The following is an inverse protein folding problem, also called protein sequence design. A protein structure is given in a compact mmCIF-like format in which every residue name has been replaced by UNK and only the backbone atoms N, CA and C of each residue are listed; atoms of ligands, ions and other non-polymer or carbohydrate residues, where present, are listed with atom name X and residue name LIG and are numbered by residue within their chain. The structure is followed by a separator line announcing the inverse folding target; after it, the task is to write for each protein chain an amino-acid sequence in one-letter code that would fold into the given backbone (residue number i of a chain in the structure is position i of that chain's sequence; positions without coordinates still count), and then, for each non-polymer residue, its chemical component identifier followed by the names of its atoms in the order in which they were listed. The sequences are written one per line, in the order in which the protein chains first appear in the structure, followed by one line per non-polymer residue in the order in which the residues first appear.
data_IF_297797812530
#
_entry.id   IF_297797812530
#
_cell.length_a   1.000
_cell.length_b   1.000
_cell.length_c   1.000
_cell.angle_alpha   90.00
_cell.angle_beta   90.00
_cell.angle_gamma   90.00
#
_symmetry.space_group_name_H-M   'P 1'
#
loop_
_entity.id
_entity.type
_entity.pdbx_description
1 polymer ?
#
# COMPACT_ATOMS: atom_id res chain seq x y z
N UNK A 1 -2.80 -40.85 4.24
CA UNK A 1 -2.27 -40.75 3.16
C UNK A 1 -3.62 -39.64 2.00
N UNK A 2 -4.82 -40.57 1.64
CA UNK A 2 -5.63 -39.36 1.22
C UNK A 2 -6.19 -38.01 2.06
N UNK A 3 -6.27 -38.18 3.42
CA UNK A 3 -6.33 -36.80 4.25
C UNK A 3 -5.15 -35.59 3.88
N UNK A 4 -3.69 -36.79 3.76
CA UNK A 4 -2.27 -35.53 3.83
C UNK A 4 -2.48 -34.99 2.67
N UNK A 5 -2.71 -35.95 1.54
CA UNK A 5 -2.61 -35.18 0.01
C UNK A 5 -3.67 -34.31 -0.13
N UNK A 6 -5.38 -33.88 0.56
CA UNK A 6 -6.45 -33.05 0.36
C UNK A 6 -5.55 -32.16 1.02
N UNK A 7 -5.10 -32.21 2.37
CA UNK A 7 -4.27 -31.17 3.52
C UNK A 7 -3.31 -30.47 2.37
N UNK A 8 -2.44 -31.35 2.13
CA UNK A 8 -1.54 -30.59 1.27
C UNK A 8 -1.80 -29.94 -0.28
N UNK A 9 -3.01 -30.16 -0.64
CA UNK A 9 -3.67 -29.29 -1.87
C UNK A 9 -4.04 -28.17 -1.23
N UNK A 10 -4.86 -28.20 -0.05
CA UNK A 10 -5.67 -26.73 0.93
C UNK A 10 -4.59 -25.74 0.69
N UNK A 11 -3.11 -26.40 1.39
CA UNK A 11 -2.05 -25.86 1.88
C UNK A 11 -1.51 -24.87 0.45
N UNK A 12 -1.52 -25.55 -0.33
CA UNK A 12 -1.10 -24.80 -1.95
C UNK A 12 -2.27 -23.59 -2.30
N UNK A 13 -3.48 -24.36 -2.32
CA UNK A 13 -4.52 -23.35 -3.10
C UNK A 13 -4.81 -21.90 -1.90
N UNK A 14 -3.99 -22.31 -0.76
CA UNK A 14 -4.56 -20.64 0.75
C UNK A 14 -2.58 -20.33 0.11
N UNK A 15 -2.03 -20.37 -0.14
CA UNK A 15 -0.40 -20.20 -0.81
C UNK A 15 -0.68 -19.08 -1.50
N UNK A 16 -1.63 -19.64 -3.03
CA UNK A 16 -2.05 -18.95 -3.88
C UNK A 16 -2.60 -17.98 -3.51
N UNK A 17 -3.78 -17.85 -3.08
CA UNK A 17 -4.86 -17.12 -2.52
C UNK A 17 -4.12 -15.74 -1.55
N UNK A 18 -2.97 -16.22 -1.04
CA UNK A 18 -2.18 -14.88 -0.06
C UNK A 18 -1.58 -14.27 -1.02
N UNK A 19 -1.22 -15.20 -2.17
CA UNK A 19 0.02 -14.25 -2.82
C UNK A 19 -1.07 -13.28 -3.43
N UNK A 20 -2.01 -14.05 -4.19
CA UNK A 20 -2.75 -12.91 -4.69
C UNK A 20 -3.13 -12.13 -4.46
N UNK A 21 -3.61 -12.04 -3.27
CA UNK A 21 -4.14 -10.58 -2.07
C UNK A 21 -2.93 -10.15 -1.63
N UNK A 22 -2.15 -10.10 -1.62
CA UNK A 22 -0.70 -9.64 -1.35
C UNK A 22 -0.34 -8.46 -2.42
N UNK A 23 -0.39 -8.94 -3.65
CA UNK A 23 -0.24 -8.83 -5.11
C UNK A 23 -1.44 -7.40 -5.38
N UNK A 24 -2.59 -7.98 -5.07
CA UNK A 24 -3.94 -7.25 -5.04
C UNK A 24 -3.10 -5.74 -3.98
N UNK A 25 -3.15 -5.88 -2.82
CA UNK A 25 -2.94 -4.85 -2.21
C UNK A 25 -1.28 -3.89 -2.47
N UNK A 26 -0.23 -4.10 -2.97
CA UNK A 26 0.48 -3.67 -2.95
C UNK A 26 0.48 -2.94 -4.71
N UNK A 27 -0.27 -3.41 -5.98
CA UNK A 27 -1.12 -2.73 -7.32
C UNK A 27 -1.90 -1.67 -6.52
N UNK A 28 -2.51 -1.88 -4.92
CA UNK A 28 -3.58 -0.71 -5.21
C UNK A 28 -3.08 0.20 -4.27
N UNK A 29 -2.21 0.00 -3.42
CA UNK A 29 -1.09 1.32 -2.59
C UNK A 29 -0.07 1.94 -4.01
N UNK A 30 0.51 0.99 -4.68
CA UNK A 30 1.14 1.27 -5.79
C UNK A 30 0.50 2.51 -6.60
N UNK A 31 -0.54 2.33 -7.42
CA UNK A 31 -1.25 3.67 -7.58
C UNK A 31 -1.94 4.31 -7.31
N UNK A 32 -1.94 4.13 -5.96
CA UNK A 32 -2.22 5.12 -4.54
C UNK A 32 -1.16 6.24 -4.58
N UNK A 33 0.18 6.23 -4.50
CA UNK A 33 1.36 6.53 -4.43
C UNK A 33 1.33 7.77 -5.82
N UNK A 34 0.90 6.22 -6.75
CA UNK A 34 1.66 7.24 -8.12
C UNK A 34 0.27 8.20 -8.31
N UNK A 35 -0.47 8.13 -8.26
CA UNK A 35 -1.27 9.17 -8.72
C UNK A 35 -1.22 10.61 -7.68
N UNK A 36 -1.01 10.16 -5.97
CA UNK A 36 -0.61 11.17 -5.22
C UNK A 36 0.26 12.28 -5.84
N UNK A 37 1.79 11.29 -6.63
CA UNK A 37 3.09 12.19 -6.57
C UNK A 37 2.73 12.75 -8.16
N UNK A 38 1.98 12.09 -8.52
CA UNK A 38 1.92 12.87 -10.19
C UNK A 38 1.06 14.35 -10.26
N UNK A 39 0.05 14.03 -9.20
CA UNK A 39 -0.51 15.66 -8.73
C UNK A 39 0.58 16.56 -8.27
N UNK A 40 1.24 16.08 -7.20
CA UNK A 40 1.95 16.79 -6.12
C UNK A 40 3.40 17.53 -7.32
N UNK A 41 3.93 16.63 -8.05
CA UNK A 41 4.78 16.91 -9.10
C UNK A 41 4.35 18.07 -10.12
N UNK A 42 2.84 17.63 -10.59
CA UNK A 42 2.56 18.69 -11.38
C UNK A 42 1.90 19.96 -10.91
N UNK A 43 1.37 19.89 -9.13
CA UNK A 43 1.44 21.19 -8.72
C UNK A 43 2.49 22.14 -8.65
N UNK A 44 3.34 21.38 -8.54
CA UNK A 44 5.25 22.44 -8.10
C UNK A 44 5.70 22.86 -9.09
N UNK A 45 5.31 21.74 -10.31
CA UNK A 45 5.43 22.25 -11.56
C UNK A 45 5.02 23.25 -12.60
N UNK A 46 3.68 23.73 -11.73
CA UNK A 46 2.44 24.59 -12.48
C UNK A 46 2.57 25.83 -11.18
N UNK A 47 3.90 26.02 -10.68
CA UNK A 47 3.11 26.69 -9.06
C UNK A 47 1.97 26.87 -8.68
N UNK A 48 0.96 26.09 -8.74
CA UNK A 48 -0.18 26.00 -8.24
C UNK A 48 -0.28 25.39 -6.71
N UNK A 49 -1.53 25.84 -6.18
CA UNK A 49 -1.89 25.11 -4.48
C UNK A 49 -1.78 23.79 -5.12
N UNK A 50 -1.54 22.94 -4.53
CA UNK A 50 -1.23 21.14 -4.47
C UNK A 50 -2.73 21.07 -3.56
N UNK A 51 -2.94 21.41 -2.44
CA UNK A 51 -4.03 21.45 -1.58
C UNK A 51 -5.44 21.41 -2.55
N UNK A 52 -6.01 20.34 -3.29
CA UNK A 52 -6.97 20.75 -3.92
C UNK A 52 -8.24 19.76 -3.13
N UNK A 53 -9.45 19.89 -3.68
CA UNK A 53 -10.63 18.58 -2.96
C UNK A 53 -9.96 16.51 -3.62
N UNK A 54 -9.27 16.98 -4.51
CA UNK A 54 -8.98 15.77 -4.95
C UNK A 54 -7.67 15.35 -4.32
N UNK A 55 -7.15 15.79 -3.81
CA UNK A 55 -5.61 15.69 -3.43
C UNK A 55 -5.99 15.16 -1.84
N UNK A 56 -7.34 16.36 -1.00
CA UNK A 56 -7.33 15.49 -0.02
C UNK A 56 -8.40 14.27 0.11
N UNK A 57 -9.35 14.18 -1.09
CA UNK A 57 -10.09 12.48 -0.85
C UNK A 57 -8.95 11.80 -0.97
N UNK A 58 -8.29 11.57 -2.08
CA UNK A 58 -6.81 10.49 -2.61
C UNK A 58 -6.32 10.61 -1.40
N UNK A 59 -5.26 10.95 -0.87
CA UNK A 59 -5.09 11.03 0.79
C UNK A 59 -5.55 10.92 1.50
N UNK A 60 -7.12 10.82 1.67
CA UNK A 60 -7.81 10.16 2.33
C UNK A 60 -8.18 9.16 2.71
N UNK A 61 -8.58 8.59 1.35
CA UNK A 61 -8.21 6.70 0.65
C UNK A 61 -7.29 5.98 0.80
N UNK A 62 -6.04 6.83 0.84
CA UNK A 62 -4.68 6.37 1.06
C UNK A 62 -4.73 6.25 2.73
N UNK A 63 -4.80 6.98 3.79
CA UNK A 63 -5.19 6.47 4.95
C UNK A 63 -5.91 5.12 4.79
N UNK A 64 -7.53 5.75 4.67
CA UNK A 64 -8.50 4.52 4.74
C UNK A 64 -7.98 3.60 4.53
N UNK A 65 -7.80 3.19 3.35
CA UNK A 65 -7.00 2.12 2.91
C UNK A 65 -5.74 1.52 4.24
N UNK A 66 -4.61 1.78 4.54
CA UNK A 66 -4.08 1.52 5.39
C UNK A 66 -4.61 1.22 6.62
N UNK A 67 -5.43 2.03 6.84
CA UNK A 67 -6.03 1.36 8.44
C UNK A 67 -7.19 0.28 8.17
N UNK A 68 -7.79 0.09 7.29
CA UNK A 68 -8.91 -0.55 7.22
C UNK A 68 -8.39 -2.21 7.21
N UNK A 69 -7.27 -1.99 6.49
CA UNK A 69 -6.32 -2.96 6.44
C UNK A 69 -5.30 -3.66 6.51
N UNK A 70 -5.44 -2.82 7.92
CA UNK A 70 -3.97 -3.06 8.58
C UNK A 70 -3.06 -4.14 9.20
N UNK A 71 -4.19 -5.46 9.79
CA UNK A 71 -4.00 -6.61 9.75
C UNK A 71 -2.73 -6.96 9.01
N UNK A 72 -3.46 -7.56 7.74
CA UNK A 72 -3.05 -7.77 6.28
C UNK A 72 -1.79 -6.82 6.00
N UNK A 73 -1.70 -5.62 5.81
CA UNK A 73 -0.45 -4.93 5.67
C UNK A 73 0.77 -4.82 6.61
N UNK A 74 0.08 -5.22 7.96
CA UNK A 74 1.90 -5.39 9.12
C UNK A 74 2.27 -6.09 8.69
N UNK A 75 1.02 -7.95 8.27
CA UNK A 75 1.71 -9.31 7.44
C UNK A 75 2.84 -8.86 6.69
N UNK A 76 2.63 -8.10 5.97
CA UNK A 76 3.49 -8.08 4.27
C UNK A 76 4.17 -6.42 4.53
N UNK A 77 4.40 -6.10 6.08
CA UNK A 77 4.93 -4.67 5.94
C UNK A 77 6.75 -5.06 5.50
N UNK A 78 7.31 -5.87 5.58
CA UNK A 78 9.12 -5.94 4.90
C UNK A 78 8.32 -5.88 3.18
N UNK A 79 7.17 -6.60 2.45
CA UNK A 79 7.67 -6.51 1.27
C UNK A 79 6.90 -5.13 0.51
N UNK A 80 6.46 -4.48 1.33
CA UNK A 80 5.53 -2.77 1.31
C UNK A 80 6.69 -2.05 1.55
N UNK A 81 7.19 -2.32 2.41
CA UNK A 81 8.61 -1.18 2.79
C UNK A 81 9.74 -1.27 1.16
N UNK A 82 9.85 -2.34 0.66
CA UNK A 82 11.29 -2.97 -0.12
C UNK A 82 10.17 -2.69 -1.42
N UNK A 83 9.33 -2.80 -1.54
CA UNK A 83 8.46 -2.72 -3.29
C UNK A 83 7.96 -0.86 -3.31
N UNK A 84 7.38 -0.67 -2.22
CA UNK A 84 6.92 1.11 -2.61
C UNK A 84 7.70 1.80 -1.85
N UNK A 85 8.51 1.65 -1.00
CA UNK A 85 9.08 2.45 -0.23
C UNK A 85 10.45 2.59 -0.07
N UNK A 86 11.40 1.70 -0.92
CA UNK A 86 12.92 1.84 -1.33
C UNK A 86 13.08 2.75 -2.09
N UNK A 87 12.29 3.23 -2.77
CA UNK A 87 12.99 4.46 -3.79
C UNK A 87 12.63 5.73 -3.33
N UNK A 88 13.90 6.54 -3.33
CA UNK A 88 14.44 8.07 -3.05
C UNK A 88 13.30 8.53 -4.36
N UNK A 89 12.21 9.14 -3.41
CA UNK A 89 11.41 9.42 -4.74
C UNK A 89 10.26 9.63 -4.33
N UNK A 90 9.53 9.08 -3.33
CA UNK A 90 8.10 9.35 -2.75
C UNK A 90 8.02 10.59 -2.08
N UNK A 91 7.11 11.58 -2.36
CA UNK A 91 7.03 13.18 -1.51
C UNK A 91 7.16 12.45 0.01
N UNK A 92 7.70 13.41 0.69
CA UNK A 92 7.48 13.55 1.80
C UNK A 92 5.83 13.46 2.78
N UNK A 93 5.17 14.02 2.09
CA UNK A 93 3.82 13.74 2.43
C UNK A 93 3.20 12.51 2.56
N UNK A 94 3.38 12.07 1.09
CA UNK A 94 3.07 10.53 1.49
C UNK A 94 3.79 9.77 2.03
N UNK A 95 5.05 9.47 2.26
CA UNK A 95 5.41 9.28 3.17
C UNK A 95 5.26 9.64 4.59
N UNK A 96 5.23 10.26 5.10
CA UNK A 96 5.11 10.67 6.63
C UNK A 96 3.20 9.76 7.00
N UNK A 97 2.44 9.88 5.86
CA UNK A 97 1.18 9.45 6.02
C UNK A 97 1.81 7.83 6.40
N UNK A 98 2.96 6.78 5.24
CA UNK A 98 3.01 5.90 5.69
C UNK A 98 3.60 5.30 7.21
N UNK A 99 4.66 6.57 7.46
CA UNK A 99 5.13 6.41 8.57
C UNK A 99 4.31 6.06 9.76
N UNK A 100 3.35 7.17 10.22
CA UNK A 100 2.51 7.33 10.78
C UNK A 100 1.82 6.30 11.06
N UNK A 101 1.25 5.12 10.01
CA UNK A 101 0.99 3.87 10.05
C UNK A 101 1.48 3.36 10.65
N UNK A 102 3.10 3.01 10.16
CA UNK A 102 3.51 2.06 10.69
C UNK A 102 4.26 2.46 12.26
N UNK A 103 4.28 3.79 12.94
CA UNK A 103 3.97 3.61 14.34
C UNK A 103 3.07 3.17 14.89
N UNK A 104 2.07 2.98 14.71
CA UNK A 104 0.88 2.24 15.28
C UNK A 104 0.88 1.02 15.93
N UNK A 105 2.37 0.33 15.20
CA UNK A 105 2.37 -0.55 15.75
C UNK A 105 4.31 -0.82 16.27
N UNK A 106 4.87 0.09 15.98
CA UNK A 106 6.14 0.16 16.44
C UNK A 106 6.48 0.18 18.32
#
# INVERSE_FOLDING_TARGET
MILDDDIEVKKKELKELQDMLRNLFLNILHKLVVFLSEHLVKSEMTERNHDTYWYRYMMGRFKEMLLRYWCELFEMKQHIDNELFVAAGIDPRILEVYRQFTALRA
#
